data_IF_433729256849
#
_entry.id   IF_433729256849
#
_cell.length_a   1.000
_cell.length_b   1.000
_cell.length_c   1.000
_cell.angle_alpha   90.00
_cell.angle_beta   90.00
_cell.angle_gamma   90.00
#
_symmetry.space_group_name_H-M   'P 1'
#
loop_
_entity.id
_entity.type
_entity.pdbx_description
1 polymer ?
#
# COMPACT_ATOMS: atom_id res chain seq x y z
N UNK A 1 37.57 9.67 -57.95
CA UNK A 1 35.75 10.24 -58.07
C UNK A 1 35.49 9.33 -57.11
N UNK A 2 35.07 10.05 -55.57
CA UNK A 2 34.26 9.98 -54.47
C UNK A 2 33.88 8.48 -54.24
N UNK A 3 34.96 7.44 -52.86
CA UNK A 3 34.31 7.04 -51.83
C UNK A 3 32.79 7.68 -51.29
N UNK A 4 32.00 6.81 -50.91
CA UNK A 4 31.09 7.28 -50.18
C UNK A 4 30.77 6.46 -48.45
N UNK A 5 31.46 7.29 -47.51
CA UNK A 5 31.62 7.49 -46.58
C UNK A 5 30.27 7.41 -45.87
N UNK A 6 29.21 6.33 -45.64
CA UNK A 6 28.22 6.06 -44.91
C UNK A 6 28.57 6.11 -43.68
N UNK A 7 29.42 7.12 -42.88
CA UNK A 7 28.84 7.64 -41.56
C UNK A 7 27.37 7.31 -41.12
N UNK A 8 26.93 6.30 -40.48
CA UNK A 8 25.57 6.27 -39.71
C UNK A 8 25.84 7.19 -38.72
N UNK A 9 25.37 8.52 -38.30
CA UNK A 9 25.36 9.39 -37.60
C UNK A 9 23.71 8.79 -36.86
N UNK A 10 24.19 7.79 -35.31
CA UNK A 10 23.43 7.42 -34.88
C UNK A 10 23.24 8.94 -33.80
N UNK A 11 21.78 9.45 -33.41
CA UNK A 11 21.40 10.61 -33.09
C UNK A 11 22.13 10.20 -31.58
N UNK A 12 22.78 10.94 -30.95
CA UNK A 12 23.26 10.66 -29.39
C UNK A 12 21.95 10.18 -28.50
N UNK A 13 22.19 8.88 -27.60
CA UNK A 13 21.68 8.12 -26.97
C UNK A 13 21.22 9.30 -25.56
N UNK A 14 19.90 9.90 -25.63
CA UNK A 14 19.10 10.29 -24.27
C UNK A 14 19.40 9.90 -23.01
N UNK A 15 19.86 10.54 -22.40
CA UNK A 15 20.81 9.83 -20.91
C UNK A 15 19.43 10.33 -20.49
N UNK A 16 18.81 9.37 -20.14
CA UNK A 16 17.39 9.11 -19.24
C UNK A 16 18.25 8.95 -18.12
N UNK A 17 17.85 10.02 -17.05
CA UNK A 17 18.15 9.84 -15.53
C UNK A 17 17.10 9.43 -14.89
N UNK A 18 17.70 8.29 -14.32
CA UNK A 18 16.81 7.05 -14.16
C UNK A 18 16.40 7.01 -12.87
N UNK A 19 15.73 8.07 -12.66
CA UNK A 19 15.06 8.06 -11.13
C UNK A 19 13.83 7.34 -10.89
N UNK A 20 14.34 6.64 -10.66
CA UNK A 20 13.79 4.94 -9.96
C UNK A 20 12.93 4.95 -9.35
N UNK A 21 11.70 4.92 -9.64
CA UNK A 21 10.47 5.40 -8.28
C UNK A 21 9.21 3.97 -8.29
N UNK A 22 9.65 3.07 -8.03
CA UNK A 22 9.54 2.47 -6.78
C UNK A 22 7.94 2.54 -6.18
N UNK A 23 6.57 2.73 -6.79
CA UNK A 23 5.50 3.05 -5.77
C UNK A 23 4.34 2.69 -6.14
N UNK A 24 3.96 1.21 -6.55
CA UNK A 24 3.25 0.16 -6.32
C UNK A 24 3.09 -0.96 -6.05
N UNK A 25 4.08 -1.52 -5.68
CA UNK A 25 4.47 -2.34 -4.78
C UNK A 25 4.46 -2.07 -3.24
N UNK A 26 4.62 -0.85 -3.30
CA UNK A 26 5.51 -0.08 -2.34
C UNK A 26 4.59 0.37 -0.98
N UNK A 27 3.29 0.35 -0.75
CA UNK A 27 2.52 0.65 0.38
C UNK A 27 2.97 -0.39 1.52
N UNK A 28 2.54 -1.93 1.40
CA UNK A 28 3.00 -2.81 2.06
C UNK A 28 4.60 -2.92 2.39
N UNK A 29 5.73 -2.68 1.42
CA UNK A 29 6.64 -2.20 1.17
C UNK A 29 7.05 -0.76 2.05
N UNK A 30 6.86 0.44 1.78
CA UNK A 30 7.41 1.65 2.71
C UNK A 30 6.66 1.14 4.52
N UNK A 31 5.35 0.90 4.67
CA UNK A 31 5.05 0.56 6.07
C UNK A 31 6.36 -0.63 6.75
N UNK A 32 6.76 -1.65 5.84
CA UNK A 32 7.64 -2.21 6.38
C UNK A 32 8.82 -2.43 6.32
N UNK A 33 9.41 -1.32 5.17
CA UNK A 33 10.40 -1.31 4.85
C UNK A 33 11.09 0.32 5.42
N UNK A 34 9.85 0.91 5.75
CA UNK A 34 9.95 1.93 6.52
C UNK A 34 10.08 2.13 7.91
N UNK A 35 9.42 1.17 8.23
CA UNK A 35 10.20 0.27 10.04
C UNK A 35 11.68 -0.29 9.74
N UNK A 36 11.98 -1.20 9.02
CA UNK A 36 12.99 -1.32 8.80
C UNK A 36 14.36 -0.67 8.25
N UNK A 37 14.47 0.28 7.17
CA UNK A 37 15.21 1.63 6.46
C UNK A 37 15.62 2.50 7.25
N UNK A 38 13.84 2.66 8.53
CA UNK A 38 14.80 3.95 9.61
C UNK A 38 15.59 2.79 10.44
N UNK A 39 15.40 1.57 11.04
CA UNK A 39 16.34 1.00 11.74
C UNK A 39 17.89 0.70 11.59
N UNK A 40 18.38 0.52 10.03
CA UNK A 40 19.67 0.59 9.46
C UNK A 40 20.13 2.18 9.65
N UNK A 41 19.56 3.31 9.34
CA UNK A 41 20.16 4.72 9.32
C UNK A 41 19.84 4.91 10.99
N UNK A 42 19.31 4.30 12.22
CA UNK A 42 18.74 4.85 13.35
C UNK A 42 20.22 4.90 14.39
N UNK A 43 20.92 3.30 13.64
CA UNK A 43 22.49 3.12 14.80
C UNK A 43 22.91 4.18 15.32
N UNK A 44 23.02 4.95 14.54
CA UNK A 44 23.42 6.57 15.36
C UNK A 44 22.74 7.85 16.12
N UNK A 45 21.30 7.73 16.09
CA UNK A 45 20.55 8.81 17.13
C UNK A 45 19.96 8.69 18.23
N UNK A 46 19.75 8.87 19.31
CA UNK A 46 19.13 9.14 20.41
C UNK A 46 17.42 9.39 20.34
N UNK A 47 17.13 10.16 19.23
CA UNK A 47 15.92 10.48 18.44
C UNK A 47 15.25 9.54 17.39
N UNK A 48 15.52 8.13 17.22
CA UNK A 48 15.06 7.07 16.45
C UNK A 48 13.14 6.82 16.57
N UNK A 49 12.81 6.70 17.76
CA UNK A 49 11.37 6.33 18.29
C UNK A 49 10.37 7.62 17.53
N UNK A 50 11.17 8.43 18.58
CA UNK A 50 11.10 10.33 18.26
C UNK A 50 10.47 10.33 16.52
N UNK A 51 11.36 10.20 15.65
CA UNK A 51 11.27 10.36 14.25
C UNK A 51 10.33 9.70 13.50
N UNK A 52 10.38 8.29 14.04
CA UNK A 52 8.93 7.22 13.57
C UNK A 52 7.76 7.71 13.98
N UNK A 53 7.70 8.03 15.20
CA UNK A 53 6.08 8.04 15.68
C UNK A 53 6.24 9.17 14.68
N UNK A 54 6.77 10.60 14.27
CA UNK A 54 6.14 12.00 13.92
C UNK A 54 6.02 11.37 12.50
N UNK A 55 6.85 10.66 11.95
CA UNK A 55 6.73 10.17 10.66
C UNK A 55 5.48 9.42 10.19
N UNK A 56 5.15 8.17 11.04
CA UNK A 56 3.68 7.89 10.96
C UNK A 56 2.44 8.64 11.18
N UNK A 57 2.79 9.00 12.10
CA UNK A 57 1.42 10.24 12.81
C UNK A 57 1.41 10.68 11.45
N UNK A 58 2.32 11.62 10.79
CA UNK A 58 2.24 12.36 9.83
C UNK A 58 1.15 11.40 8.66
N UNK A 59 1.49 10.37 8.27
CA UNK A 59 0.94 9.39 6.88
C UNK A 59 -0.45 9.31 7.54
N UNK A 60 -0.53 9.26 8.92
CA UNK A 60 -1.77 8.74 9.48
C UNK A 60 -3.10 9.41 9.36
N UNK A 61 -2.20 11.24 9.72
CA UNK A 61 -2.59 12.18 9.47
C UNK A 61 -3.13 12.56 8.25
N UNK A 62 -2.48 12.52 7.22
CA UNK A 62 -3.29 12.79 5.71
C UNK A 62 -3.82 11.91 5.33
N UNK A 63 -4.46 10.69 6.01
CA UNK A 63 -5.26 10.23 5.04
C UNK A 63 -7.21 10.50 5.52
N UNK A 64 -7.92 10.07 5.09
CA UNK A 64 -9.41 10.87 5.05
C UNK A 64 -10.13 8.95 6.23
N UNK A 65 -9.51 8.61 7.03
CA UNK A 65 -10.00 7.59 8.11
C UNK A 65 -10.50 8.65 9.16
N UNK A 66 -11.77 8.00 9.87
CA UNK A 66 -12.15 8.55 11.09
C UNK A 66 -11.54 9.05 11.78
N UNK A 67 -11.51 9.99 12.65
CA UNK A 67 -10.54 10.85 13.59
C UNK A 67 -9.94 9.30 14.48
N UNK A 68 -10.95 9.13 15.12
CA UNK A 68 -11.03 7.51 16.37
C UNK A 68 -10.32 6.59 15.40
N UNK A 69 -10.15 6.71 14.37
CA UNK A 69 -9.15 5.50 13.93
C UNK A 69 -8.15 6.01 13.88
N UNK A 70 -7.57 7.58 12.90
CA UNK A 70 -6.43 7.73 13.18
C UNK A 70 -5.68 8.00 14.73
N UNK A 71 -6.58 8.51 15.87
CA UNK A 71 -6.16 8.06 17.47
C UNK A 71 -5.37 6.66 17.76
N UNK A 72 -6.44 6.20 17.30
CA UNK A 72 -6.09 4.09 17.99
C UNK A 72 -4.68 3.80 17.02
N UNK A 73 -4.55 4.34 15.96
CA UNK A 73 -3.43 4.08 14.87
C UNK A 73 -1.99 4.77 15.37
N UNK A 74 -2.11 5.98 15.81
CA UNK A 74 -0.87 6.80 16.16
C UNK A 74 -0.76 5.95 17.67
N UNK A 75 -2.10 5.76 18.56
CA UNK A 75 -1.41 5.05 20.15
C UNK A 75 -0.63 3.57 20.11
N UNK A 76 -0.76 3.35 18.86
CA UNK A 76 -0.39 1.69 19.19
C UNK A 76 1.01 1.94 18.33
N UNK A 77 1.25 3.04 17.23
CA UNK A 77 2.70 3.61 16.64
C UNK A 77 3.47 3.98 18.01
N UNK A 78 2.79 4.66 18.80
CA UNK A 78 3.79 5.04 19.81
C UNK A 78 4.03 4.15 21.17
N UNK A 79 3.34 3.12 21.05
CA UNK A 79 3.28 1.89 21.74
C UNK A 79 4.45 0.97 21.25
N UNK A 80 4.67 0.84 20.01
CA UNK A 80 5.26 0.71 19.73
C UNK A 80 7.03 0.83 19.74
N UNK A 81 6.92 2.33 19.64
CA UNK A 81 8.06 2.90 19.60
C UNK A 81 8.43 2.69 20.85
N UNK A 82 7.64 3.26 21.96
CA UNK A 82 8.41 2.84 23.42
C UNK A 82 8.64 1.82 23.66
N UNK A 83 7.96 0.55 23.75
CA UNK A 83 8.43 -0.60 23.44
C UNK A 83 10.29 -1.01 22.72
N UNK A 84 9.79 -0.38 21.67
CA UNK A 84 11.65 -0.42 21.33
C UNK A 84 12.61 0.46 22.30
N UNK A 85 12.42 1.76 22.41
CA UNK A 85 13.10 2.55 23.60
C UNK A 85 13.81 2.09 24.47
N UNK A 86 12.28 1.36 25.33
CA UNK A 86 12.42 -0.08 26.45
C UNK A 86 13.65 -1.07 26.19
N UNK A 87 13.54 -1.64 24.95
CA UNK A 87 14.77 -2.26 24.70
C UNK A 87 13.78 -3.81 24.80
N UNK A 88 12.58 -3.71 25.23
CA UNK A 88 11.47 -4.63 24.87
C UNK A 88 11.05 -5.43 23.68
N UNK A 89 11.42 -4.41 22.37
CA UNK A 89 11.32 -5.26 21.43
C UNK A 89 12.96 -4.45 20.76
N UNK A 90 13.44 -6.14 19.98
CA UNK A 90 14.80 -5.24 19.17
C UNK A 90 13.91 -5.06 17.70
N UNK A 91 15.26 -4.46 16.82
CA UNK A 91 15.08 -4.21 15.38
C UNK A 91 14.54 -5.38 14.70
N UNK A 92 15.23 -6.57 15.17
CA UNK A 92 14.55 -7.79 14.21
C UNK A 92 13.21 -8.52 14.69
N UNK A 93 12.40 -7.75 15.69
CA UNK A 93 10.98 -8.05 15.91
C UNK A 93 10.26 -7.53 14.82
N UNK A 94 10.79 -6.13 14.41
CA UNK A 94 10.15 -5.17 13.86
C UNK A 94 9.23 -5.44 12.58
N UNK A 95 10.43 -6.47 11.80
CA UNK A 95 9.82 -7.24 10.55
C UNK A 95 8.18 -8.77 10.74
N UNK A 96 8.48 -9.13 12.14
CA UNK A 96 7.27 -9.84 12.80
C UNK A 96 6.12 -9.18 12.86
N UNK A 97 6.40 -7.81 13.39
CA UNK A 97 5.07 -7.10 13.53
C UNK A 97 4.56 -6.40 12.62
N UNK A 98 5.34 -6.19 11.31
CA UNK A 98 5.13 -5.67 10.04
C UNK A 98 4.34 -7.08 9.25
N UNK A 99 4.78 -8.04 9.29
CA UNK A 99 4.16 -9.29 8.60
C UNK A 99 2.81 -9.48 9.24
N UNK A 100 2.52 -9.56 10.43
CA UNK A 100 0.87 -8.95 10.97
C UNK A 100 0.02 -8.46 10.62
N UNK A 101 0.65 -7.10 10.27
CA UNK A 101 0.16 -6.00 9.66
C UNK A 101 -0.28 -6.41 8.55
N UNK A 102 0.74 -6.88 7.80
CA UNK A 102 0.45 -7.26 6.23
C UNK A 102 -0.80 -8.40 5.85
N UNK A 103 -0.71 -8.78 6.92
CA UNK A 103 -2.28 -10.49 6.83
C UNK A 103 -3.21 -9.47 7.44
N UNK A 104 -3.24 -8.48 7.74
CA UNK A 104 -4.60 -8.19 8.63
C UNK A 104 -5.17 -7.41 7.15
N UNK A 105 -6.47 -6.48 7.14
CA UNK A 105 -7.60 -6.40 6.09
C UNK A 105 -6.58 -4.74 5.58
N UNK A 106 -6.26 -4.45 6.36
CA UNK A 106 -5.37 -2.92 6.32
C UNK A 106 -5.10 -2.69 5.39
N UNK A 107 -4.28 -3.67 4.79
CA UNK A 107 -3.21 -3.86 3.56
C UNK A 107 -4.13 -3.44 2.14
N UNK A 108 -5.16 -3.94 2.32
CA UNK A 108 -6.40 -3.75 0.80
C UNK A 108 -7.14 -2.97 1.24
N UNK A 109 -7.63 -1.86 2.08
CA UNK A 109 -7.99 -1.03 2.55
C UNK A 109 -7.20 0.39 2.30
N UNK A 110 -6.20 0.30 2.61
CA UNK A 110 -4.96 1.16 2.22
C UNK A 110 -4.77 1.09 0.73
N UNK A 111 -4.29 0.34 -0.14
CA UNK A 111 -4.80 0.21 -1.71
C UNK A 111 -6.05 1.37 -2.27
N UNK A 112 -6.76 0.97 -1.56
CA UNK A 112 -8.48 1.78 -1.79
C UNK A 112 -8.07 2.79 -1.75
N UNK A 113 -7.92 3.49 -0.28
CA UNK A 113 -7.97 4.37 -0.23
C UNK A 113 -7.01 6.16 -0.81
N UNK A 114 -5.71 5.19 -1.32
CA UNK A 114 -4.82 5.77 -2.35
C UNK A 114 -5.13 5.50 -3.63
N UNK A 115 -6.46 4.83 -4.30
CA UNK A 115 -7.18 4.81 -5.56
C UNK A 115 -8.30 5.74 -5.53
N UNK A 116 -8.87 6.05 -3.99
CA UNK A 116 -9.55 7.09 -3.79
C UNK A 116 -9.14 8.61 -4.14
N UNK A 117 -8.16 8.90 -3.15
CA UNK A 117 -7.66 9.83 -3.39
C UNK A 117 -6.46 10.38 -4.58
N UNK A 118 -6.13 9.75 -5.26
CA UNK A 118 -5.53 9.46 -6.75
C UNK A 118 -6.06 10.04 -7.81
N UNK A 119 -7.20 9.06 -7.84
CA UNK A 119 -8.18 9.02 -9.17
C UNK A 119 -9.57 9.31 -8.74
N UNK A 120 -10.38 8.79 -7.79
CA UNK A 120 -12.04 8.81 -7.77
C UNK A 120 -11.83 9.81 -7.39
N UNK A 121 -11.55 10.47 -6.08
CA UNK A 121 -11.97 12.05 -5.97
C UNK A 121 -11.60 13.29 -6.60
N UNK A 122 -10.46 13.18 -7.33
CA UNK A 122 -9.96 14.09 -8.42
C UNK A 122 -10.52 14.01 -9.55
N UNK A 123 -11.29 12.91 -10.12
CA UNK A 123 -11.86 13.17 -11.64
C UNK A 123 -12.79 13.88 -11.51
N UNK A 124 -13.73 13.64 -12.92
CA UNK A 124 -14.34 14.94 -13.34
C UNK A 124 -16.01 13.85 -13.11
N UNK A 125 -15.59 12.40 -12.70
CA UNK A 125 -17.00 11.46 -12.38
C UNK A 125 -18.20 12.37 -11.69
N UNK A 126 -19.66 12.43 -11.91
CA UNK A 126 -20.71 12.69 -11.10
C UNK A 126 -20.60 12.19 -9.92
N UNK A 127 -20.96 13.13 -8.71
CA UNK A 127 -21.22 12.30 -7.22
C UNK A 127 -21.61 11.32 -7.05
N UNK A 128 -23.03 10.66 -7.82
CA UNK A 128 -23.26 9.67 -7.74
C UNK A 128 -22.35 8.33 -8.48
N UNK A 129 -21.54 8.63 -9.62
CA UNK A 129 -20.66 7.70 -9.68
C UNK A 129 -19.26 7.41 -8.92
N UNK A 130 -18.91 8.67 -8.17
CA UNK A 130 -17.90 8.82 -7.25
C UNK A 130 -18.52 7.61 -5.73
N UNK A 131 -19.62 8.23 -5.44
CA UNK A 131 -20.62 7.31 -4.39
C UNK A 131 -20.46 5.83 -4.88
N UNK A 132 -21.26 5.23 -6.12
CA UNK A 132 -21.07 3.91 -6.59
C UNK A 132 -19.60 3.45 -6.65
N UNK A 133 -18.80 4.34 -7.49
CA UNK A 133 -17.32 3.38 -7.01
C UNK A 133 -16.36 3.25 -6.17
N UNK A 134 -16.69 4.03 -5.01
CA UNK A 134 -16.59 3.91 -4.05
C UNK A 134 -16.94 2.82 -3.16
N UNK A 135 -18.18 2.37 -3.08
CA UNK A 135 -18.82 1.40 -2.60
C UNK A 135 -18.24 0.16 -3.46
N UNK A 136 -17.60 0.31 -4.71
CA UNK A 136 -17.37 -0.60 -5.62
C UNK A 136 -15.68 -1.42 -4.45
N UNK A 137 -15.29 -0.38 -4.75
CA UNK A 137 -13.90 -0.53 -4.21
C UNK A 137 -13.92 -1.05 -2.72
N UNK A 138 -15.04 -0.25 -1.83
CA UNK A 138 -15.19 -1.37 -0.31
C UNK A 138 -15.09 -2.54 -0.90
N UNK A 139 -16.12 -3.55 -1.42
CA UNK A 139 -16.41 -4.28 -2.44
C UNK A 139 -15.19 -5.30 -2.33
N UNK A 140 -14.39 -4.50 -3.88
CA UNK A 140 -12.76 -4.95 -3.76
C UNK A 140 -12.05 -5.39 -2.44
N UNK A 141 -11.45 -3.86 -1.95
CA UNK A 141 -11.11 -3.96 -0.37
C UNK A 141 -11.38 -5.83 -0.02
N UNK A 142 -12.61 -6.04 0.62
CA UNK A 142 -13.14 -6.92 1.15
C UNK A 142 -13.11 -8.24 0.52
N UNK A 143 -12.94 -8.81 -1.13
CA UNK A 143 -13.44 -9.62 -1.82
C UNK A 143 -11.73 -10.00 -2.02
N UNK A 144 -10.48 -9.21 -2.11
CA UNK A 144 -9.35 -9.55 -1.42
C UNK A 144 -8.97 -10.22 -0.43
N UNK A 145 -9.27 -9.10 0.73
CA UNK A 145 -9.02 -9.62 2.17
C UNK A 145 -9.46 -11.07 2.23
N UNK A 146 -10.75 -11.18 1.67
CA UNK A 146 -11.63 -12.70 2.13
C UNK A 146 -10.87 -13.52 0.84
N UNK A 147 -9.62 -13.23 0.38
CA UNK A 147 -9.21 -14.43 -0.88
C UNK A 147 -10.45 -15.09 -1.59
N UNK A 148 -11.20 -13.91 -1.90
CA UNK A 148 -12.10 -14.71 -3.01
C UNK A 148 -12.00 -13.55 -4.33
N UNK A 149 -10.52 -12.57 -4.49
CA UNK A 149 -10.43 -12.46 -5.11
C UNK A 149 -8.77 -12.36 -5.56
N UNK A 150 -8.16 -13.36 -6.09
CA UNK A 150 -7.11 -13.40 -6.27
C UNK A 150 -5.93 -12.03 -6.65
N UNK A 151 -4.99 -12.37 -6.69
CA UNK A 151 -4.07 -11.23 -6.73
C UNK A 151 -4.64 -11.17 -8.35
N UNK A 152 -3.92 -12.33 -9.19
CA UNK A 152 -3.94 -11.95 -11.01
C UNK A 152 -5.76 -11.31 -11.46
N UNK A 153 -6.56 -11.55 -10.53
CA UNK A 153 -7.86 -11.34 -10.73
C UNK A 153 -7.59 -9.79 -10.28
N UNK A 154 -6.91 -9.22 -9.76
CA UNK A 154 -6.70 -7.42 -9.22
C UNK A 154 -5.88 -6.89 -10.56
N UNK A 155 -4.76 -7.80 -10.50
CA UNK A 155 -4.14 -7.05 -12.04
C UNK A 155 -4.89 -6.88 -13.37
N UNK A 156 -5.92 -7.68 -13.82
CA UNK A 156 -6.90 -8.17 -14.40
C UNK A 156 -7.62 -6.45 -14.72
N UNK A 157 -8.24 -6.21 -13.18
CA UNK A 157 -8.92 -5.29 -12.80
C UNK A 157 -8.27 -3.76 -13.12
N UNK A 158 -7.07 -3.78 -12.43
CA UNK A 158 -6.44 -2.78 -12.39
C UNK A 158 -5.75 -2.38 -13.96
N UNK A 159 -5.96 -2.87 -14.98
CA UNK A 159 -5.32 -2.91 -16.17
C UNK A 159 -5.00 -1.04 -16.55
N UNK A 160 -6.82 -0.73 -16.47
CA UNK A 160 -7.14 0.10 -17.22
C UNK A 160 -6.40 1.79 -16.45
N UNK A 161 -6.19 1.13 -15.31
CA UNK A 161 -5.46 2.69 -14.45
C UNK A 161 -3.71 2.14 -14.13
N UNK A 162 -3.19 1.21 -14.91
CA UNK A 162 -2.08 0.88 -14.93
C UNK A 162 -1.40 0.75 -16.31
N UNK A 163 0.07 1.09 -16.06
CA UNK A 163 1.11 0.55 -17.45
C UNK A 163 2.05 -0.25 -17.22
N UNK A 164 2.29 -0.89 -18.28
CA UNK A 164 3.71 -2.14 -17.77
C UNK A 164 5.14 -1.44 -18.17
N UNK A 165 5.66 -1.48 -17.20
CA UNK A 165 7.29 -1.00 -17.20
C UNK A 165 8.48 -2.08 -17.96
N UNK A 166 9.16 -1.42 -18.61
CA UNK A 166 10.17 -2.23 -19.15
C UNK A 166 10.45 -3.48 -18.87
N UNK A 167 10.53 -3.41 -17.45
CA UNK A 167 10.91 -4.92 -16.68
C UNK A 167 9.80 -5.57 -16.70
N UNK A 168 8.13 -5.28 -17.07
CA UNK A 168 7.07 -6.50 -16.75
C UNK A 168 6.44 -6.33 -16.06
N UNK A 169 6.38 -5.28 -14.91
CA UNK A 169 5.95 -5.01 -13.63
C UNK A 169 4.75 -3.61 -14.16
N UNK A 170 3.81 -3.81 -13.24
CA UNK A 170 2.98 -3.21 -13.73
C UNK A 170 2.91 -1.73 -12.58
N UNK A 171 2.69 -0.81 -13.19
CA UNK A 171 2.98 0.22 -12.54
C UNK A 171 1.21 1.41 -12.67
N UNK A 172 1.28 2.25 -11.54
CA UNK A 172 0.21 2.95 -11.70
C UNK A 172 -0.01 4.12 -12.81
N UNK A 173 -0.94 4.65 -13.40
CA UNK A 173 -0.65 5.81 -13.92
C UNK A 173 -0.25 6.91 -13.05
N UNK A 174 0.29 7.86 -13.71
CA UNK A 174 0.21 8.84 -12.85
C UNK A 174 -1.22 10.23 -13.04
N UNK A 175 -1.64 10.14 -14.56
CA UNK A 175 -2.81 10.46 -14.99
C UNK A 175 -3.38 9.34 -15.31
N UNK A 176 -4.95 9.38 -15.16
CA UNK A 176 -6.13 8.16 -15.45
C UNK A 176 -6.96 9.34 -15.80
N UNK A 177 -7.54 9.02 -17.14
CA UNK A 177 -9.09 9.30 -17.68
C UNK A 177 -10.02 9.55 -17.44
N UNK A 178 -11.29 9.92 -16.92
CA UNK A 178 -12.16 9.64 -16.33
C UNK A 178 -12.65 8.25 -17.34
N UNK A 179 -12.90 8.05 -18.42
CA UNK A 179 -13.16 7.05 -18.99
C UNK A 179 -12.44 5.59 -18.77
N UNK A 180 -10.72 5.89 -18.44
CA UNK A 180 -10.10 4.72 -18.05
C UNK A 180 -10.46 4.02 -16.90
N UNK A 181 -10.74 5.37 -15.80
CA UNK A 181 -11.43 5.52 -14.34
C UNK A 181 -12.84 4.79 -14.33
N UNK A 182 -13.64 4.57 -15.39
CA UNK A 182 -14.79 4.03 -15.51
C UNK A 182 -14.95 2.49 -15.53
N UNK A 183 -13.58 2.66 -16.73
CA UNK A 183 -13.23 0.97 -17.36
C UNK A 183 -12.88 0.50 -15.87
N UNK A 184 -12.16 0.60 -14.74
CA UNK A 184 -11.71 0.24 -13.93
C UNK A 184 -12.10 -0.26 -13.22
N UNK A 185 -13.27 0.88 -12.97
CA UNK A 185 -14.84 0.88 -12.04
C UNK A 185 -15.74 -0.10 -12.56
N UNK A 186 -15.72 -0.36 -13.59
CA UNK A 186 -16.48 -1.49 -14.27
C UNK A 186 -16.13 -2.77 -14.08
N UNK A 187 -14.83 -2.82 -14.43
CA UNK A 187 -14.19 -4.28 -13.94
C UNK A 187 -13.90 -4.73 -12.60
N UNK A 188 -14.06 -3.60 -11.67
CA UNK A 188 -14.07 -3.90 -10.54
C UNK A 188 -15.89 -4.26 -9.82
N UNK A 189 -16.38 -3.63 -10.47
CA UNK A 189 -18.14 -3.86 -9.58
C UNK A 189 -18.60 -5.54 -10.59
N UNK A 190 -17.79 -5.61 -11.92
CA UNK A 190 -18.19 -7.17 -12.33
C UNK A 190 -17.21 -8.33 -11.71
N UNK A 191 -16.09 -7.88 -11.40
CA UNK A 191 -15.34 -9.14 -10.49
C UNK A 191 -16.48 -9.33 -9.29
N UNK A 192 -16.56 -8.19 -8.22
CA UNK A 192 -16.85 -8.31 -7.07
C UNK A 192 -18.58 -8.76 -7.04
N UNK A 193 -19.34 -8.47 -8.10
CA UNK A 193 -20.62 -9.42 -8.68
C UNK A 193 -20.73 -10.86 -8.63
N UNK A 194 -19.50 -10.88 -9.72
CA UNK A 194 -19.28 -12.49 -10.26
C UNK A 194 -18.82 -13.78 -8.48
N UNK A 195 -18.08 -12.61 -7.89
CA UNK A 195 -17.77 -13.34 -6.62
C UNK A 195 -19.02 -13.42 -5.70
N UNK A 196 -20.17 -12.49 -5.81
CA UNK A 196 -20.79 -12.30 -4.57
C UNK A 196 -20.53 -11.62 -3.57
N UNK A 197 -19.38 -10.74 -3.69
CA UNK A 197 -19.21 -10.05 -2.55
C UNK A 197 -20.21 -9.08 -2.03
N UNK A 198 -20.76 -9.18 -0.59
CA UNK A 198 -22.18 -8.75 -0.32
C UNK A 198 -21.69 -6.84 -0.44
N UNK A 199 -22.89 -6.41 -0.82
CA UNK A 199 -23.38 -5.37 -0.89
C UNK A 199 -23.79 -4.44 0.45
N UNK A 200 -22.82 -4.56 1.17
CA UNK A 200 -22.92 -4.14 2.27
C UNK A 200 -21.95 -3.63 3.03
N UNK A 201 -22.07 -2.33 3.87
CA UNK A 201 -21.30 -1.34 4.56
C UNK A 201 -19.97 -1.44 5.38
N UNK A 202 -19.35 -1.89 4.36
CA UNK A 202 -17.76 -2.60 4.45
C UNK A 202 -17.19 -2.02 5.59
N UNK A 203 -17.14 -1.56 6.62
CA UNK A 203 -16.80 -0.28 7.57
C UNK A 203 -16.10 -1.59 8.37
N UNK A 204 -14.38 -1.46 7.85
CA UNK A 204 -13.60 -1.86 8.75
C UNK A 204 -13.53 -0.96 9.78
N UNK A 205 -13.10 -1.08 11.05
CA UNK A 205 -12.74 -0.66 12.01
C UNK A 205 -11.17 -0.32 11.83
N UNK A 206 -10.46 0.56 11.10
CA UNK A 206 -8.92 0.52 10.50
C UNK A 206 -8.32 0.42 11.59
N UNK A 207 -8.93 1.35 12.56
CA UNK A 207 -7.55 1.60 14.39
C UNK A 207 -7.85 0.37 14.64
N UNK A 208 -8.78 -0.77 14.64
CA UNK A 208 -8.52 -1.67 16.03
C UNK A 208 -8.47 -2.79 14.72
N UNK A 209 -8.17 -2.84 13.89
CA UNK A 209 -7.59 -3.54 13.18
C UNK A 209 -6.25 -3.64 13.40
N UNK A 210 -5.71 -2.43 13.21
CA UNK A 210 -4.26 -1.98 13.92
C UNK A 210 -3.75 -2.11 14.60
N UNK A 211 -4.48 -1.64 15.68
CA UNK A 211 -4.23 -2.58 17.06
C UNK A 211 -4.08 -4.43 16.86
N UNK A 212 -4.84 -4.98 16.14
CA UNK A 212 -5.02 -6.82 16.60
C UNK A 212 -3.50 -7.06 16.16
N UNK A 213 -3.21 -6.21 14.35
CA UNK A 213 -2.46 -6.64 14.19
C UNK A 213 -0.94 -6.55 15.12
N UNK A 214 -1.23 -5.40 15.63
CA UNK A 214 0.11 -4.79 16.31
C UNK A 214 0.31 -6.30 17.62
N UNK A 215 -0.94 -6.39 17.97
CA UNK A 215 -0.82 -7.24 19.31
C UNK A 215 -0.52 -8.39 18.53
N UNK A 216 -0.57 -8.87 17.77
CA UNK A 216 -0.53 -10.15 17.10
C UNK A 216 1.16 -10.34 16.52
N UNK A 217 1.38 -9.22 16.19
CA UNK A 217 2.66 -9.44 16.21
C UNK A 217 3.80 -9.42 17.06
N UNK A 218 3.69 -8.40 18.14
CA UNK A 218 4.07 -8.40 19.64
C UNK A 218 4.09 -9.79 20.42
N UNK A 219 2.61 -10.34 20.40
CA UNK A 219 2.73 -11.88 20.67
C UNK A 219 3.55 -12.98 20.18
N UNK A 220 3.74 -12.80 18.90
CA UNK A 220 4.67 -13.46 18.26
C UNK A 220 6.13 -13.31 18.70
N UNK A 221 6.22 -12.04 18.68
CA UNK A 221 7.94 -11.99 19.13
C UNK A 221 7.90 -12.34 20.42
N UNK A 222 6.91 -12.58 21.49
CA UNK A 222 6.98 -12.93 22.88
C UNK A 222 7.16 -14.04 22.80
N UNK A 223 6.61 -15.36 22.07
CA UNK A 223 6.47 -16.25 22.00
C UNK A 223 7.71 -17.18 21.46
N UNK A 224 8.60 -16.18 20.84
CA UNK A 224 9.72 -16.73 19.52
C UNK A 224 9.62 -17.59 18.52
N UNK A 225 10.39 -17.95 18.04
CA UNK A 225 10.38 -19.20 16.63
C UNK A 225 9.69 -20.09 17.33
N UNK A 226 8.24 -20.09 16.73
CA UNK A 226 7.63 -21.78 16.91
C UNK A 226 8.64 -22.84 16.52
N UNK A 227 9.14 -23.42 17.12
CA UNK A 227 10.14 -24.91 16.62
C UNK A 227 8.65 -25.81 15.87
N UNK A 228 9.24 -25.43 14.68
CA UNK A 228 8.11 -26.42 13.92
C UNK A 228 8.39 -27.71 13.66
N UNK A 229 7.83 -28.55 14.23
CA UNK A 229 8.35 -30.14 14.73
C UNK A 229 9.39 -30.98 14.00
N UNK A 230 10.35 -31.48 13.93
CA UNK A 230 11.28 -32.16 13.68
C UNK A 230 10.49 -33.35 13.37
#
# INVERSE_FOLDING_TARGET
MSGFDDSFNAPPAKKSGGWSWLLLGCLGFFVVFGIACCGAGLYFSMNAATLFKNQFAKIIDETDLPEEDKRIMKEEVNRVAEMYDAGEIGFQDLPIIGEEIAKSPLLPLGIIIVLEQKYLNPSGLSEEEKTDGKRTLDRLARGVFEKKISEEEVKQIAEPITTQSGDGSFQPKDKVTDDELREFLNNAKTAVNEKNIPDEDYNINAGEEFRKAINRGIQRVKEGPKEEGS
#
